data_IF_659344280811
#
_entry.id   IF_659344280811
#
_cell.length_a   1.000
_cell.length_b   1.000
_cell.length_c   1.000
_cell.angle_alpha   90.00
_cell.angle_beta   90.00
_cell.angle_gamma   90.00
#
_symmetry.space_group_name_H-M   'P 1'
#
loop_
_entity.id
_entity.type
_entity.pdbx_description
1 polymer ?
#
# COMPACT_ATOMS: atom_id res chain seq x y z
N UNK A 1 -2.01 -7.90 -23.49
CA UNK A 1 -3.40 -8.44 -22.46
C UNK A 1 -2.68 -7.54 -21.25
N UNK A 2 -3.96 -7.27 -20.21
CA UNK A 2 -3.58 -6.32 -19.42
C UNK A 2 -3.56 -7.19 -18.31
N UNK A 3 -2.88 -6.98 -17.00
CA UNK A 3 -3.58 -7.26 -15.73
C UNK A 3 -3.44 -6.69 -14.52
N UNK A 4 -4.20 -6.74 -13.38
CA UNK A 4 -4.25 -6.48 -12.18
C UNK A 4 -3.43 -6.47 -11.21
N UNK A 5 -2.88 -5.75 -10.46
CA UNK A 5 -2.60 -6.25 -8.93
C UNK A 5 -3.44 -5.35 -8.00
N UNK A 6 -3.92 -6.02 -6.79
CA UNK A 6 -3.91 -5.59 -5.75
C UNK A 6 -3.40 -5.94 -4.81
N UNK A 7 -3.13 -4.64 -3.96
CA UNK A 7 -2.40 -4.79 -2.64
C UNK A 7 -3.21 -3.85 -1.57
N UNK A 8 -3.54 -4.58 -0.77
CA UNK A 8 -4.28 -3.87 0.63
C UNK A 8 -4.02 -3.97 1.91
N UNK A 9 -3.61 -3.07 2.67
CA UNK A 9 -3.35 -3.11 3.91
C UNK A 9 -4.22 -2.10 5.29
N UNK A 10 -4.62 -3.08 6.16
CA UNK A 10 -5.06 -1.99 7.42
C UNK A 10 -4.33 -1.82 8.69
N UNK A 11 -4.19 -0.79 8.62
CA UNK A 11 -3.29 0.07 10.25
C UNK A 11 -4.10 0.64 11.03
N UNK A 12 -3.67 0.47 11.84
CA UNK A 12 -4.62 1.26 13.19
C UNK A 12 -3.63 2.48 13.86
N UNK A 13 -3.65 3.66 13.32
CA UNK A 13 -2.62 4.87 13.75
C UNK A 13 -3.13 4.93 14.72
N UNK A 14 -4.38 5.33 15.39
CA UNK A 14 -5.32 5.65 16.83
C UNK A 14 -6.15 4.37 17.18
N UNK A 15 -5.77 4.24 18.96
CA UNK A 15 -6.44 2.63 19.24
C UNK A 15 -8.00 3.08 18.91
N UNK A 16 -8.73 3.84 18.43
CA UNK A 16 -9.93 3.72 17.94
C UNK A 16 -10.75 4.03 16.33
N UNK A 17 -9.20 4.23 16.07
CA UNK A 17 -9.80 4.04 14.03
C UNK A 17 -8.87 3.23 13.61
N UNK A 18 -9.15 2.76 12.36
CA UNK A 18 -8.27 2.16 11.44
C UNK A 18 -8.74 2.90 10.48
N UNK A 19 -7.39 2.32 9.64
CA UNK A 19 -7.57 3.10 8.04
C UNK A 19 -7.20 1.73 6.96
N UNK A 20 -7.92 1.50 6.01
CA UNK A 20 -7.18 0.75 4.77
C UNK A 20 -7.10 1.54 4.14
N UNK A 21 -5.86 0.92 3.47
CA UNK A 21 -4.34 1.68 2.36
C UNK A 21 -4.83 0.44 1.64
N UNK A 22 -5.28 0.86 0.39
CA UNK A 22 -4.65 -0.12 -0.98
C UNK A 22 -4.83 0.97 -2.16
N UNK A 23 -3.71 -0.34 -3.11
CA UNK A 23 -3.07 0.34 -4.53
C UNK A 23 -3.65 -0.94 -5.27
N UNK A 24 -4.28 -0.47 -6.40
CA UNK A 24 -5.08 -0.88 -7.74
C UNK A 24 -4.25 -0.97 -8.95
N UNK A 25 -3.00 -1.34 -9.61
CA UNK A 25 -2.08 -1.09 -10.90
C UNK A 25 -2.40 -1.86 -11.79
N UNK A 26 -2.73 -1.24 -12.97
CA UNK A 26 -2.54 -2.03 -14.26
C UNK A 26 -1.43 -2.22 -14.58
N UNK A 27 -0.98 -3.42 -15.54
CA UNK A 27 -0.03 -3.26 -16.20
C UNK A 27 0.02 -4.13 -17.01
N UNK A 28 0.98 -3.94 -18.32
CA UNK A 28 1.00 -4.87 -19.32
C UNK A 28 1.58 -5.90 -19.10
N UNK A 29 1.24 -7.32 -19.87
CA UNK A 29 1.44 -8.73 -19.76
C UNK A 29 2.64 -8.28 -20.36
N UNK A 30 3.52 -7.79 -21.38
CA UNK A 30 4.68 -7.28 -22.67
C UNK A 30 5.84 -7.66 -21.52
N UNK A 31 5.26 -6.91 -20.68
CA UNK A 31 6.66 -6.95 -19.37
C UNK A 31 6.56 -8.47 -18.28
N UNK A 32 6.65 -9.53 -18.69
CA UNK A 32 6.76 -10.31 -18.01
C UNK A 32 7.64 -10.21 -16.47
N UNK A 33 7.53 -9.50 -15.59
CA UNK A 33 7.92 -8.93 -14.33
C UNK A 33 7.08 -9.16 -13.32
N UNK A 34 5.67 -9.86 -13.37
CA UNK A 34 4.70 -9.82 -12.38
C UNK A 34 5.24 -9.44 -11.11
N UNK A 35 6.02 -10.31 -10.30
CA UNK A 35 6.55 -10.46 -9.51
C UNK A 35 7.05 -8.95 -8.68
N UNK A 36 7.95 -8.56 -9.78
CA UNK A 36 8.47 -6.60 -9.02
C UNK A 36 7.67 -5.57 -9.33
N UNK A 37 6.20 -6.04 -10.17
CA UNK A 37 5.32 -5.14 -10.34
C UNK A 37 4.78 -5.49 -9.15
N UNK A 38 3.92 -6.57 -8.21
CA UNK A 38 3.50 -7.11 -6.83
C UNK A 38 4.63 -6.56 -5.93
N UNK A 39 6.22 -6.01 -5.91
CA UNK A 39 6.53 -5.80 -5.14
C UNK A 39 6.55 -4.36 -5.08
N UNK A 40 6.95 -3.45 -5.95
CA UNK A 40 6.04 -1.99 -6.80
C UNK A 40 5.16 -1.76 -5.67
N UNK A 41 3.81 -2.52 -6.24
CA UNK A 41 2.25 -1.98 -5.33
C UNK A 41 2.38 -2.31 -4.12
N UNK A 42 3.35 -3.16 -3.86
CA UNK A 42 3.51 -3.89 -1.99
C UNK A 42 4.28 -2.67 -1.30
N UNK A 43 5.35 -2.67 -1.92
CA UNK A 43 6.35 -1.32 -1.20
C UNK A 43 5.61 0.33 -0.97
N UNK A 44 4.78 0.48 -2.21
CA UNK A 44 3.89 1.82 -2.15
C UNK A 44 3.20 2.01 -1.17
N UNK A 45 2.07 0.96 -0.84
CA UNK A 45 1.43 0.55 0.42
C UNK A 45 1.97 0.62 1.52
N UNK A 46 2.62 -0.17 1.73
CA UNK A 46 3.53 -0.26 2.92
C UNK A 46 4.41 1.60 3.41
N UNK A 47 4.75 1.71 2.36
CA UNK A 47 5.01 3.33 2.53
C UNK A 47 3.96 4.49 3.15
N UNK A 48 2.95 4.09 1.97
CA UNK A 48 1.75 4.96 2.86
C UNK A 48 1.40 4.25 4.19
N UNK A 49 1.55 3.07 4.66
CA UNK A 49 1.03 2.86 6.06
C UNK A 49 1.76 3.35 7.17
N UNK A 50 2.82 3.34 6.39
CA UNK A 50 4.18 3.95 7.55
C UNK A 50 3.90 5.57 7.94
N UNK A 51 3.67 6.38 6.81
CA UNK A 51 3.21 7.65 6.70
C UNK A 51 1.82 8.30 7.47
N UNK A 52 1.00 7.01 7.30
CA UNK A 52 -0.19 6.86 8.09
C UNK A 52 -0.18 7.18 9.39
N UNK A 53 1.26 6.06 9.79
CA UNK A 53 0.83 5.89 11.38
C UNK A 53 1.87 6.83 11.87
N UNK A 54 3.17 7.48 10.91
CA UNK A 54 3.65 8.61 11.75
C UNK A 54 3.15 10.02 11.80
N UNK A 55 2.43 10.23 10.96
CA UNK A 55 1.01 11.27 10.63
C UNK A 55 0.55 11.48 11.84
N UNK A 56 0.07 10.52 12.33
CA UNK A 56 -1.05 10.23 13.58
C UNK A 56 -0.06 10.07 15.04
N UNK A 57 0.87 10.12 14.64
CA UNK A 57 1.66 9.54 16.01
C UNK A 57 2.53 10.41 16.65
N UNK A 58 2.85 11.68 15.87
CA UNK A 58 3.03 12.88 16.12
C UNK A 58 2.67 13.73 17.37
N UNK A 59 1.28 13.19 17.97
CA UNK A 59 0.37 13.91 18.57
C UNK A 59 0.65 13.74 20.46
N UNK A 60 2.04 13.31 20.55
CA UNK A 60 2.45 12.84 21.67
C UNK A 60 3.62 13.85 22.32
N UNK A 61 3.21 15.07 22.93
CA UNK A 61 4.07 16.27 23.16
C UNK A 61 3.15 16.92 24.53
#
# INVERSE_FOLDING_TARGET
MVYTIEYKRTVRPRPYETVTIGLLEEFDEAHHKQLMHYQSVKAQVDKWCEEALEEFGEDED
#
